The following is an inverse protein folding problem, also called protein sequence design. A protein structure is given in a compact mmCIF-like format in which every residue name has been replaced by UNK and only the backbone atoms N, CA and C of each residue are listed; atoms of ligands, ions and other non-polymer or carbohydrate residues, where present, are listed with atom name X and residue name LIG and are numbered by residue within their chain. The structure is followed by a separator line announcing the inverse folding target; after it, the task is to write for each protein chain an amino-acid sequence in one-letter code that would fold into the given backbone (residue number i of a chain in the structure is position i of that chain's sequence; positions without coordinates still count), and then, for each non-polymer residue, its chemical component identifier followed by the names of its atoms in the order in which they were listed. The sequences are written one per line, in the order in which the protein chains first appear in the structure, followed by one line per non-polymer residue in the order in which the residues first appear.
data_IF_794233642363
#
_entry.id   IF_794233642363
#
_cell.length_a   1.000
_cell.length_b   1.000
_cell.length_c   1.000
_cell.angle_alpha   90.00
_cell.angle_beta   90.00
_cell.angle_gamma   90.00
#
_symmetry.space_group_name_H-M   'P 1'
#
loop_
_entity.id
_entity.type
_entity.pdbx_description
1 polymer ?
#
# COMPACT_ATOMS: atom_id res chain seq x y z
N UNK A 1 6.56 -13.72 -8.11
CA UNK A 1 6.68 -12.19 -8.21
C UNK A 1 7.41 -11.26 -7.49
N UNK A 2 8.15 -10.63 -8.73
CA UNK A 2 9.49 -9.69 -7.93
C UNK A 2 8.87 -8.48 -7.68
N UNK A 3 8.74 -7.98 -6.83
CA UNK A 3 8.62 -6.50 -6.48
C UNK A 3 8.69 -5.53 -7.45
N UNK A 4 9.63 -6.14 -8.98
CA UNK A 4 9.24 -5.40 -10.34
C UNK A 4 8.21 -5.65 -10.60
N UNK A 5 7.51 -6.80 -10.98
CA UNK A 5 6.13 -6.88 -11.40
C UNK A 5 5.10 -6.64 -10.48
N UNK A 6 4.64 -6.55 -9.16
CA UNK A 6 4.30 -5.53 -8.69
C UNK A 6 3.90 -4.11 -9.34
N UNK A 7 5.69 -3.22 -9.65
CA UNK A 7 5.38 -2.00 -9.64
C UNK A 7 4.89 -1.71 -11.19
N UNK A 8 5.28 -2.94 -11.94
CA UNK A 8 4.30 -3.03 -13.26
C UNK A 8 2.83 -3.14 -13.41
N UNK A 9 2.01 -3.63 -12.68
CA UNK A 9 0.98 -3.87 -12.51
C UNK A 9 0.51 -2.31 -11.89
N UNK A 10 0.55 -1.77 -11.01
CA UNK A 10 0.52 -0.32 -10.38
C UNK A 10 1.00 0.49 -11.68
N UNK A 11 1.61 0.57 -11.82
CA UNK A 11 2.08 1.30 -13.99
C UNK A 11 0.20 1.48 -14.85
N UNK A 12 0.35 0.20 -14.91
CA UNK A 12 -0.96 -0.35 -15.57
C UNK A 12 -1.99 -0.17 -15.42
N UNK A 13 -2.56 -0.21 -13.78
CA UNK A 13 -3.88 -0.20 -13.09
C UNK A 13 -4.07 1.55 -13.13
N UNK A 14 -2.89 1.99 -12.58
CA UNK A 14 -2.72 3.29 -11.92
C UNK A 14 -3.76 3.74 -10.65
N UNK A 15 -4.17 2.47 -10.38
CA UNK A 15 -5.17 2.39 -9.72
C UNK A 15 -4.20 1.87 -7.98
N UNK A 16 -4.85 2.23 -6.82
CA UNK A 16 -4.23 2.44 -5.56
C UNK A 16 -5.09 2.49 -4.38
N UNK A 17 -5.42 1.14 -3.79
CA UNK A 17 -6.80 1.14 -2.60
C UNK A 17 -5.65 2.14 -1.23
N UNK A 18 -6.35 3.09 -0.74
CA UNK A 18 -5.51 3.95 0.59
C UNK A 18 -6.38 3.15 1.78
N UNK A 19 -5.77 2.94 2.26
CA UNK A 19 -6.32 2.82 4.01
C UNK A 19 -5.53 3.53 5.13
N UNK A 20 -6.17 3.97 5.67
CA UNK A 20 -5.46 5.40 6.75
C UNK A 20 -5.67 4.80 7.77
N UNK A 21 -5.03 4.33 8.86
CA UNK A 21 -5.18 4.18 10.56
C UNK A 21 -4.49 5.23 11.50
N UNK A 22 -4.84 5.38 12.60
CA UNK A 22 -3.75 5.85 13.58
C UNK A 22 -3.18 4.76 14.54
N UNK A 23 -2.18 5.09 15.19
CA UNK A 23 -1.00 4.32 16.25
C UNK A 23 -0.84 2.95 15.64
N UNK A 24 -0.45 2.96 14.29
CA UNK A 24 0.85 2.13 13.76
C UNK A 24 2.31 2.90 14.40
N UNK A 25 2.64 2.65 15.48
CA UNK A 25 4.40 3.09 16.04
C UNK A 25 5.48 1.86 15.58
N UNK A 26 4.64 0.39 15.92
CA UNK A 26 5.71 -0.20 15.35
C UNK A 26 6.30 -0.65 13.94
N UNK A 27 7.08 0.22 13.92
CA UNK A 27 7.55 0.35 12.25
C UNK A 27 8.85 -0.68 11.81
N UNK A 28 9.28 -1.39 12.76
CA UNK A 28 10.36 -2.58 12.65
C UNK A 28 10.29 -3.48 11.64
N UNK A 29 8.74 -3.62 11.16
CA UNK A 29 9.01 -4.70 9.94
C UNK A 29 8.73 -3.51 8.25
N UNK A 30 8.38 -2.75 8.84
CA UNK A 30 8.95 -1.78 7.49
C UNK A 30 10.14 -1.63 6.77
N UNK A 31 10.11 -1.64 5.59
CA UNK A 31 11.81 -1.53 5.14
C UNK A 31 11.76 0.04 4.61
N UNK A 32 12.16 0.81 4.29
CA UNK A 32 12.33 1.83 3.63
C UNK A 32 12.29 2.32 2.37
N UNK A 33 11.33 2.39 1.26
CA UNK A 33 11.47 2.25 0.01
C UNK A 33 12.71 2.75 -0.86
N UNK A 34 12.95 2.05 -1.54
CA UNK A 34 14.08 2.13 -3.02
C UNK A 34 13.18 3.05 -3.66
N UNK A 35 12.07 3.12 -4.11
CA UNK A 35 11.51 3.85 -5.23
C UNK A 35 12.40 5.47 -5.40
N UNK A 36 12.71 5.88 -6.35
CA UNK A 36 13.47 7.31 -6.54
C UNK A 36 11.87 7.92 -6.34
N UNK A 37 11.87 9.78 -6.13
CA UNK A 37 10.90 10.30 -6.46
C UNK A 37 10.49 10.97 -7.16
N UNK A 38 11.45 10.20 -8.66
CA UNK A 38 10.98 10.58 -10.08
C UNK A 38 10.30 9.93 -10.32
N UNK A 39 10.51 8.70 -10.07
CA UNK A 39 9.84 6.92 -10.70
C UNK A 39 8.07 7.74 -10.89
N UNK A 40 7.95 7.03 -12.25
CA UNK A 40 6.35 6.93 -12.00
C UNK A 40 5.41 6.30 -10.56
N UNK A 41 6.01 4.78 -10.42
CA UNK A 41 5.54 4.76 -9.49
C UNK A 41 5.34 5.18 -7.75
N UNK A 42 6.45 5.99 -7.64
CA UNK A 42 6.27 6.59 -6.83
C UNK A 42 5.41 7.91 -6.53
N UNK A 43 5.45 8.70 -7.83
CA UNK A 43 4.24 9.57 -8.03
C UNK A 43 3.15 8.91 -8.06
N UNK A 44 3.01 7.62 -8.65
CA UNK A 44 1.01 7.04 -8.45
C UNK A 44 0.83 6.70 -7.06
N UNK A 45 1.86 6.25 -6.05
CA UNK A 45 1.56 6.13 -5.03
C UNK A 45 1.47 7.52 -3.89
N UNK A 46 2.74 8.85 -4.08
CA UNK A 46 2.05 9.76 -3.45
C UNK A 46 0.98 10.25 -3.79
N UNK A 47 0.64 10.30 -5.16
CA UNK A 47 -0.85 11.31 -5.33
C UNK A 47 -1.96 10.26 -4.80
N UNK A 48 -1.83 9.00 -4.59
CA UNK A 48 -2.89 8.65 -3.97
C UNK A 48 -3.15 8.62 -2.76
N UNK A 49 -1.72 8.59 -1.99
CA UNK A 49 -1.63 9.27 -0.47
C UNK A 49 -2.26 10.58 -0.29
N UNK A 50 -2.19 11.59 -1.06
CA UNK A 50 -2.30 13.04 -0.94
C UNK A 50 -3.56 13.13 -1.31
N UNK A 51 -4.45 12.42 -1.57
CA UNK A 51 -6.03 12.47 -1.92
C UNK A 51 -6.19 12.08 -0.99
N UNK A 52 -5.90 10.89 -0.45
CA UNK A 52 -6.06 9.94 1.10
C UNK A 52 -6.42 11.72 2.22
N UNK A 53 -5.22 12.43 2.15
CA UNK A 53 -4.91 13.08 3.60
C UNK A 53 -3.63 13.39 3.71
N UNK A 54 -2.79 12.60 2.91
CA UNK A 54 -1.06 12.74 3.80
C UNK A 54 -0.79 14.16 3.06
N UNK A 55 0.00 15.01 3.82
CA UNK A 55 0.86 16.03 4.14
C UNK A 55 1.86 16.35 3.40
N UNK A 56 2.44 15.19 3.18
CA UNK A 56 3.32 15.16 2.40
C UNK A 56 5.07 14.85 3.02
N UNK A 57 4.69 14.42 4.30
CA UNK A 57 5.72 14.24 5.34
C UNK A 57 6.11 12.63 5.52
N UNK A 58 6.77 12.33 6.91
CA UNK A 58 7.33 11.19 6.91
C UNK A 58 8.28 10.31 5.87
N UNK A 59 8.48 9.22 5.70
CA UNK A 59 9.53 8.50 4.69
C UNK A 59 8.08 7.51 4.06
N UNK A 60 8.30 7.02 3.34
CA UNK A 60 8.02 5.99 2.22
C UNK A 60 8.75 4.96 2.28
N UNK A 61 7.92 3.56 3.41
CA UNK A 61 8.35 2.55 3.64
C UNK A 61 7.68 1.29 2.77
N UNK A 62 7.53 -0.18 2.80
CA UNK A 62 7.33 -1.35 2.22
C UNK A 62 7.24 -2.06 3.59
N UNK A 63 6.06 -2.80 3.46
CA UNK A 63 5.32 -3.75 4.38
C UNK A 63 5.05 -4.94 3.47
N UNK A 64 5.94 -6.06 3.72
CA UNK A 64 5.38 -7.34 3.27
C UNK A 64 4.76 -8.41 3.76
N UNK A 65 3.57 -8.65 3.14
CA UNK A 65 2.50 -9.95 3.13
C UNK A 65 3.08 -10.84 3.05
N UNK A 66 3.39 -11.93 3.80
CA UNK A 66 3.84 -12.94 3.36
C UNK A 66 2.58 -13.78 2.85
N UNK A 67 3.19 -14.72 1.37
CA UNK A 67 2.39 -15.57 0.83
C UNK A 67 0.73 -16.38 1.45
N UNK A 68 0.76 -16.89 2.37
CA UNK A 68 -0.07 -17.62 3.26
C UNK A 68 -0.62 -16.49 3.69
N UNK A 69 -0.83 -15.25 4.32
CA UNK A 69 -1.36 -14.24 4.96
C UNK A 69 -2.45 -13.32 3.71
N UNK A 70 -1.54 -13.56 2.44
CA UNK A 70 -2.20 -12.40 1.47
C UNK A 70 -3.86 -13.04 1.00
N UNK A 71 -4.17 -14.34 1.34
CA UNK A 71 -5.42 -14.91 0.94
C UNK A 71 -6.12 -14.74 1.79
N UNK A 72 -6.24 -14.55 3.10
CA UNK A 72 -6.86 -14.00 4.03
C UNK A 72 -7.32 -12.49 3.88
N UNK A 73 -6.55 -11.47 3.04
CA UNK A 73 -6.39 -10.21 3.90
C UNK A 73 -7.28 -9.32 1.99
N UNK A 74 -7.24 -10.06 0.74
CA UNK A 74 -7.87 -9.95 -0.56
C UNK A 74 -9.59 -9.96 -0.17
N UNK A 75 -9.85 -8.91 -0.99
CA UNK A 75 -11.37 -8.62 -1.02
C UNK A 75 -11.70 -9.85 -2.24
N UNK A 76 -10.96 -9.52 -3.54
CA UNK A 76 -11.46 -10.40 -4.45
C UNK A 76 -10.63 -11.22 -4.63
N UNK A 77 -10.73 -12.70 -4.65
CA UNK A 77 -9.31 -13.92 -5.04
C UNK A 77 -8.89 -13.65 -5.99
N UNK A 78 -7.63 -13.64 -5.96
CA UNK A 78 -6.12 -13.94 -6.88
C UNK A 78 -6.68 -14.21 -8.14
N UNK A 79 -7.08 -13.53 -9.57
CA UNK A 79 -7.15 -13.67 -10.60
C UNK A 79 -5.65 -14.30 -11.51
N UNK A 80 -6.17 -15.31 -11.86
CA UNK A 80 -4.33 -16.43 -12.37
C UNK A 80 -4.63 -15.73 -13.82
N UNK A 81 -5.29 -14.74 -14.35
CA UNK A 81 -5.37 -14.08 -15.60
C UNK A 81 -4.36 -12.79 -15.78
N UNK A 82 -4.39 -12.00 -14.26
CA UNK A 82 -3.90 -11.10 -14.05
C UNK A 82 -2.37 -11.30 -13.61
N UNK A 83 -1.36 -10.14 -13.98
CA UNK A 83 -0.18 -10.06 -14.14
C UNK A 83 0.01 -10.18 -12.20
N UNK A 84 -0.79 -9.31 -11.42
CA UNK A 84 -0.62 -9.90 -9.87
C UNK A 84 -0.84 -11.67 -9.44
N UNK A 85 -0.87 -12.51 -10.40
CA UNK A 85 -1.13 -13.82 -9.26
C UNK A 85 0.05 -14.26 -9.43
N UNK A 86 1.23 -13.95 -9.95
CA UNK A 86 2.64 -14.42 -8.94
C UNK A 86 2.68 -13.81 -8.05
N UNK A 87 2.16 -12.77 -7.33
CA UNK A 87 2.31 -12.45 -5.91
C UNK A 87 1.91 -13.50 -5.03
N UNK A 88 1.26 -13.88 -5.17
CA UNK A 88 0.31 -15.15 -4.32
C UNK A 88 1.83 -16.35 -3.46
N UNK A 89 2.95 -16.33 -4.69
CA UNK A 89 4.12 -17.19 -4.23
C UNK A 89 5.43 -16.45 -3.59
N UNK A 90 5.28 -15.11 -3.17
CA UNK A 90 6.63 -14.27 -3.07
C UNK A 90 5.75 -13.31 -2.39
N UNK A 91 4.47 -13.06 -1.60
CA UNK A 91 3.90 -12.41 -0.94
C UNK A 91 3.54 -10.71 -1.71
N UNK A 92 2.84 -10.08 -1.07
CA UNK A 92 2.32 -8.91 -1.26
C UNK A 92 2.96 -7.41 -0.36
N UNK A 93 3.47 -6.49 -1.94
CA UNK A 93 4.21 -5.17 -0.60
C UNK A 93 2.94 -4.29 -0.47
N UNK A 94 2.86 -3.84 0.38
CA UNK A 94 2.08 -2.81 0.40
C UNK A 94 2.82 -1.20 0.33
N UNK A 95 2.72 -0.14 0.60
CA UNK A 95 3.32 0.65 0.73
C UNK A 95 2.79 1.81 1.75
N UNK A 96 3.54 2.23 2.80
CA UNK A 96 3.54 2.84 3.80
C UNK A 96 3.68 4.08 3.58
N UNK A 97 3.50 5.28 4.50
CA UNK A 97 3.55 6.00 5.29
C UNK A 97 2.86 6.82 6.56
N UNK A 98 3.95 7.07 7.56
CA UNK A 98 3.50 7.67 8.98
C UNK A 98 3.92 9.10 8.51
N UNK A 99 2.96 9.79 8.76
CA UNK A 99 2.58 10.95 8.77
C UNK A 99 3.03 11.61 10.02
N UNK A 100 3.79 13.19 10.62
CA UNK A 100 4.58 12.90 11.74
C UNK A 100 3.63 13.69 12.76
N UNK A 101 3.22 14.99 11.81
CA UNK A 101 2.49 15.99 12.47
C UNK A 101 1.25 15.40 13.43
N UNK A 102 0.44 14.41 12.89
CA UNK A 102 -0.91 13.80 13.62
C UNK A 102 -0.80 12.21 13.64
N UNK A 103 0.37 11.57 13.57
CA UNK A 103 0.32 10.59 13.68
C UNK A 103 -0.08 9.09 13.09
N UNK A 104 -0.87 9.60 11.69
CA UNK A 104 -1.64 8.80 10.67
C UNK A 104 -1.01 7.74 9.81
N UNK A 105 -0.76 6.87 9.69
CA UNK A 105 -0.66 5.92 8.37
C UNK A 105 -1.20 5.76 7.80
N UNK A 106 -1.07 5.95 6.78
CA UNK A 106 -1.55 5.59 5.12
C UNK A 106 -0.54 4.66 4.22
N UNK A 107 -1.79 3.74 4.41
CA UNK A 107 -1.61 2.34 3.50
C UNK A 107 -2.09 1.87 1.87
N UNK A 108 -1.12 1.79 1.22
CA UNK A 108 -1.45 1.62 -0.52
C UNK A 108 -1.57 0.73 -0.70
N UNK A 109 -2.54 -0.15 -1.37
CA UNK A 109 -2.60 -1.63 -1.65
C UNK A 109 -2.70 -1.58 -3.28
N UNK A 110 -2.23 -2.24 -4.42
CA UNK A 110 -2.37 -2.91 -5.64
C UNK A 110 -3.97 -3.19 -5.24
N UNK A 111 -4.19 -3.99 -4.58
CA UNK A 111 -5.96 -4.33 -4.60
C UNK A 111 -6.58 -4.08 -3.33
N UNK A 112 -7.65 -4.78 -3.30
CA UNK A 112 -8.51 -4.32 -2.33
C UNK A 112 -8.53 -5.26 -1.01
N UNK A 113 -8.26 -4.57 -0.03
CA UNK A 113 -7.79 -5.63 0.81
C UNK A 113 -9.26 -5.58 2.13
N UNK A 114 -9.33 -6.74 2.43
CA UNK A 114 -10.50 -6.89 3.22
C UNK A 114 -10.13 -6.61 4.74
N UNK A 115 -9.25 -5.40 5.28
CA UNK A 115 -8.96 -5.01 6.18
C UNK A 115 -10.21 -3.65 6.80
N UNK A 116 -10.77 -4.12 7.86
CA UNK A 116 -11.58 -2.75 8.54
C UNK A 116 -11.09 -1.10 8.43
N UNK A 117 -11.66 -0.33 7.74
CA UNK A 117 -11.40 1.18 7.85
C UNK A 117 -11.25 1.30 9.26
N UNK A 118 -10.43 1.44 10.33
CA UNK A 118 -10.54 1.44 12.15
C UNK A 118 -9.03 2.67 11.73
N UNK A 119 -9.95 3.85 12.31
CA UNK A 119 -8.93 4.79 12.47
C UNK A 119 -9.02 6.16 12.24
N UNK A 120 -10.15 6.60 11.08
CA UNK A 120 -10.80 7.53 10.93
C UNK A 120 -11.96 7.57 10.90
N UNK A 121 -12.91 8.24 11.48
CA UNK A 121 -14.69 8.71 11.75
C UNK A 121 -14.89 9.25 10.74
N UNK A 122 -15.41 8.49 9.59
CA UNK A 122 -15.99 8.83 8.44
C UNK A 122 -16.08 10.16 8.11
N UNK A 123 -15.32 11.13 8.03
CA UNK A 123 -15.69 12.52 7.72
C UNK A 123 -16.42 12.42 6.67
N UNK A 124 -17.62 12.34 6.47
CA UNK A 124 -18.46 12.61 4.94
C UNK A 124 -18.24 14.09 4.19
N UNK A 125 -17.74 14.01 3.50
CA UNK A 125 -17.51 15.72 2.70
C UNK A 125 -18.72 15.37 1.54
#
# INVERSE_FOLDING_TARGET
MTYKEQLVFLKKSKNLYVYIYEWIDLLDFCKVSNLNPQDEEYQIITTAFRHAGWKGDGVLTEIWIPPFAVGAILEEPINYADELWKSWQNGLILWHVKQREDGLSFIGSPKKLLIPDVGIEKVII
#
